data_IF_566575029830
#
_entry.id   IF_566575029830
#
_cell.length_a   1.000
_cell.length_b   1.000
_cell.length_c   1.000
_cell.angle_alpha   90.00
_cell.angle_beta   90.00
_cell.angle_gamma   90.00
#
_symmetry.space_group_name_H-M   'P 1'
#
loop_
_entity.id
_entity.type
_entity.pdbx_description
1 polymer ?
#
# COMPACT_ATOMS: atom_id res chain seq x y z
N UNK A 1 -0.57 -18.18 48.34
CA UNK A 1 -0.55 -16.66 47.32
C UNK A 1 -1.38 -15.73 47.14
N UNK A 2 -2.28 -15.98 46.52
CA UNK A 2 -3.20 -14.93 46.12
C UNK A 2 -3.58 -13.79 47.00
N UNK A 3 -3.79 -14.49 48.53
CA UNK A 3 -4.04 -13.50 49.35
C UNK A 3 -2.82 -12.52 49.32
N UNK A 4 -1.54 -12.40 49.27
CA UNK A 4 -0.48 -11.73 49.48
C UNK A 4 -0.38 -11.16 48.40
N UNK A 5 -0.59 -11.67 47.17
CA UNK A 5 -0.86 -10.15 46.19
C UNK A 5 -1.86 -9.37 46.48
N UNK A 6 -3.10 -10.08 46.88
CA UNK A 6 -4.61 -8.89 46.61
C UNK A 6 -4.26 -7.76 47.82
N UNK A 7 -3.57 -8.09 49.07
CA UNK A 7 -2.99 -7.74 49.77
C UNK A 7 -2.11 -6.21 49.29
N UNK A 8 -0.93 -6.92 48.84
CA UNK A 8 -0.39 -5.69 48.09
C UNK A 8 -0.86 -4.96 46.95
N UNK A 9 -1.53 -5.51 46.31
CA UNK A 9 -2.31 -5.14 45.16
C UNK A 9 -2.65 -4.20 45.72
N UNK A 10 -3.67 -4.04 47.05
CA UNK A 10 -4.52 -3.33 47.63
C UNK A 10 -3.48 -1.93 48.46
N UNK A 11 -2.60 -2.26 48.74
CA UNK A 11 -1.62 -1.38 49.11
C UNK A 11 -0.79 -0.08 47.95
N UNK A 12 -0.73 -1.24 46.73
CA UNK A 12 0.28 -0.34 45.67
C UNK A 12 -1.40 0.38 45.39
N UNK A 13 -2.06 0.02 45.31
CA UNK A 13 -3.56 0.69 44.15
C UNK A 13 -3.74 2.07 45.34
N UNK A 14 -3.76 2.00 46.79
CA UNK A 14 -4.07 3.53 47.68
C UNK A 14 -2.76 4.00 47.58
N UNK A 15 -1.14 3.55 47.11
CA UNK A 15 0.02 4.50 46.96
C UNK A 15 -0.14 5.08 46.11
N UNK A 16 -0.34 4.29 44.93
CA UNK A 16 -0.17 5.05 43.41
C UNK A 16 -1.30 5.45 42.50
N UNK A 17 -2.87 4.87 42.65
CA UNK A 17 -3.77 5.82 41.70
C UNK A 17 -4.48 6.61 43.05
N UNK A 18 -4.48 6.39 44.41
CA UNK A 18 -5.54 6.95 44.79
C UNK A 18 -5.05 8.76 45.36
N UNK A 19 -3.81 8.57 45.29
CA UNK A 19 -3.13 9.89 45.47
C UNK A 19 -2.00 10.53 44.62
N UNK A 20 -2.66 10.49 43.19
CA UNK A 20 -2.13 11.29 42.06
C UNK A 20 -1.02 11.84 41.87
N UNK A 21 -0.25 12.67 42.68
CA UNK A 21 0.68 13.01 42.09
C UNK A 21 1.78 12.69 43.07
N UNK A 22 1.88 11.99 44.19
CA UNK A 22 2.16 11.52 44.49
C UNK A 22 3.39 9.85 44.50
N UNK A 23 2.14 9.10 44.02
CA UNK A 23 2.46 8.18 43.15
C UNK A 23 3.11 7.71 42.18
N UNK A 24 2.74 8.80 40.95
CA UNK A 24 3.90 8.76 39.83
C UNK A 24 5.27 9.09 39.90
N UNK A 25 5.25 10.00 41.41
CA UNK A 25 6.89 10.81 42.02
C UNK A 25 7.41 9.48 42.64
N UNK A 26 6.13 8.64 43.46
CA UNK A 26 6.91 7.63 43.94
C UNK A 26 7.39 6.52 43.34
N UNK A 27 6.78 6.01 42.04
CA UNK A 27 7.00 5.08 41.57
C UNK A 27 8.72 5.54 40.68
N UNK A 28 8.56 6.86 40.57
CA UNK A 28 9.88 7.10 39.59
C UNK A 28 11.24 7.41 40.57
N UNK A 29 10.87 7.40 42.07
CA UNK A 29 11.84 7.48 43.15
C UNK A 29 12.17 5.78 42.92
N UNK A 30 11.78 5.24 43.25
CA UNK A 30 11.61 3.79 43.16
C UNK A 30 12.60 2.98 42.65
N UNK A 31 12.40 2.99 41.22
CA UNK A 31 12.65 2.70 39.63
C UNK A 31 14.25 3.07 39.96
N UNK A 32 14.36 4.80 40.22
CA UNK A 32 15.74 5.04 40.17
C UNK A 32 16.77 4.56 40.68
N UNK A 33 15.95 3.91 41.84
CA UNK A 33 17.03 3.41 42.97
C UNK A 33 17.19 1.45 42.83
N UNK A 34 18.68 1.47 42.07
CA UNK A 34 18.73 -0.15 41.85
C UNK A 34 18.04 -1.45 42.97
N UNK A 35 18.48 -0.84 44.01
CA UNK A 35 17.55 -1.81 45.40
C UNK A 35 16.48 -1.95 45.62
N UNK A 36 15.62 -0.53 45.68
CA UNK A 36 14.30 -0.35 45.70
C UNK A 36 13.33 -0.38 44.03
N UNK A 37 14.47 -0.91 42.42
CA UNK A 37 13.47 -1.44 41.64
C UNK A 37 13.29 -2.55 41.53
N UNK A 38 14.22 -3.37 42.04
CA UNK A 38 14.87 -4.84 42.26
C UNK A 38 13.28 -5.14 43.34
N UNK A 39 13.58 -4.63 44.46
CA UNK A 39 12.53 -5.00 45.49
C UNK A 39 10.84 -4.74 44.85
N UNK A 40 11.00 -3.56 44.79
CA UNK A 40 9.43 -3.33 43.56
C UNK A 40 9.17 -4.27 42.88
N UNK A 41 10.21 -4.80 41.52
CA UNK A 41 10.05 -5.61 40.16
C UNK A 41 9.79 -7.26 41.00
N UNK A 42 10.09 -7.41 42.44
CA UNK A 42 10.23 -8.75 42.69
C UNK A 42 8.63 -8.73 43.26
N UNK A 43 7.40 -7.60 43.45
CA UNK A 43 6.14 -7.49 43.84
C UNK A 43 5.19 -7.64 43.16
N UNK A 44 4.91 -9.55 43.01
CA UNK A 44 3.87 -9.36 41.85
C UNK A 44 2.44 -8.25 41.92
N UNK A 45 1.69 -8.47 43.32
CA UNK A 45 0.82 -7.31 43.85
C UNK A 45 0.66 -5.83 43.24
N UNK A 46 2.14 -5.07 43.45
CA UNK A 46 2.38 -3.78 43.19
C UNK A 46 2.88 -3.96 41.45
N UNK A 47 3.21 -4.83 41.11
CA UNK A 47 3.69 -4.81 39.50
C UNK A 47 2.02 -5.13 38.79
N UNK A 48 1.19 -5.97 39.23
CA UNK A 48 -0.05 -5.91 39.05
C UNK A 48 -0.93 -5.07 38.58
N UNK A 49 -0.87 -3.98 39.61
CA UNK A 49 -1.11 -2.62 39.60
C UNK A 49 -0.78 -1.18 38.33
N UNK A 50 -0.05 -1.33 38.58
CA UNK A 50 0.98 -0.68 37.22
C UNK A 50 0.33 -1.36 35.56
N UNK A 51 0.65 -2.51 35.92
CA UNK A 51 0.53 -3.20 34.56
C UNK A 51 -1.11 -3.80 34.16
N UNK A 52 -2.04 -3.05 35.22
CA UNK A 52 -3.47 -3.24 35.01
C UNK A 52 -4.20 -2.05 34.88
N UNK A 53 -3.41 -1.14 34.11
CA UNK A 53 -3.52 0.01 33.27
C UNK A 53 -4.28 -0.63 32.44
N UNK A 54 -5.62 0.30 31.60
CA UNK A 54 -6.26 0.22 30.50
C UNK A 54 -5.68 1.45 29.46
N UNK A 55 -5.15 1.39 28.34
CA UNK A 55 -5.12 2.34 27.50
C UNK A 55 -6.24 3.14 26.86
N UNK A 56 -7.56 2.32 26.69
CA UNK A 56 -8.90 3.74 26.81
C UNK A 56 -8.88 4.19 27.13
N UNK A 57 -8.64 4.00 28.79
CA UNK A 57 -9.03 4.53 29.92
C UNK A 57 -8.36 6.31 29.96
N UNK A 58 -8.66 7.51 30.19
CA UNK A 58 -7.98 8.71 29.67
C UNK A 58 -7.85 8.79 31.26
N UNK A 59 -6.77 8.08 32.09
CA UNK A 59 -6.34 8.09 33.18
C UNK A 59 -4.79 8.18 33.27
N UNK A 60 -4.28 9.69 32.97
CA UNK A 60 -3.20 10.43 33.12
C UNK A 60 -2.17 9.87 33.78
N UNK A 61 -2.84 9.28 34.99
CA UNK A 61 -2.04 8.75 36.33
C UNK A 61 -1.68 7.16 35.85
N UNK A 62 -2.15 6.45 35.67
CA UNK A 62 -1.75 5.14 35.51
C UNK A 62 -1.15 4.96 33.95
N UNK A 63 -1.13 5.99 33.08
CA UNK A 63 -0.20 6.27 31.61
C UNK A 63 1.05 6.47 31.68
N UNK A 64 1.18 7.47 33.51
CA UNK A 64 2.65 7.88 33.40
C UNK A 64 3.04 6.57 34.62
N UNK A 65 2.43 5.96 35.54
CA UNK A 65 2.97 4.82 35.99
C UNK A 65 3.31 3.72 34.79
N UNK A 66 2.15 3.46 33.88
CA UNK A 66 2.98 1.99 33.05
C UNK A 66 4.10 2.85 32.31
N UNK A 67 3.98 3.90 31.55
CA UNK A 67 5.48 4.62 30.82
C UNK A 67 6.18 4.52 31.70
N UNK A 68 6.62 4.71 33.08
CA UNK A 68 7.74 4.58 33.58
C UNK A 68 7.92 3.41 33.88
N UNK A 69 7.28 2.23 33.85
CA UNK A 69 7.37 0.63 34.53
C UNK A 69 8.12 0.05 32.87
N UNK A 70 7.81 0.64 31.97
CA UNK A 70 7.78 0.50 30.40
C UNK A 70 9.37 0.90 30.47
N UNK A 71 9.75 1.73 30.66
CA UNK A 71 11.27 2.48 30.16
C UNK A 71 12.15 2.05 31.37
N UNK A 72 11.75 0.94 32.09
CA UNK A 72 12.73 0.52 33.69
C UNK A 72 13.64 -0.83 32.78
N UNK A 73 14.91 -0.48 33.14
CA UNK A 73 15.64 -1.87 32.89
C UNK A 73 15.13 -2.92 33.51
N UNK A 74 14.34 -2.86 34.33
CA UNK A 74 13.67 -4.60 34.85
C UNK A 74 12.51 -4.95 34.80
N UNK A 75 11.61 -4.18 33.70
CA UNK A 75 10.71 -4.77 33.13
C UNK A 75 10.20 -6.03 32.91
N UNK A 76 11.86 -7.00 32.66
CA UNK A 76 11.29 -8.04 32.27
C UNK A 76 11.57 -9.02 33.12
N UNK A 77 11.93 -8.59 34.52
CA UNK A 77 11.85 -9.11 35.73
C UNK A 77 10.94 -8.76 36.32
N UNK A 78 9.90 -7.45 36.19
CA UNK A 78 8.20 -7.62 36.71
C UNK A 78 7.31 -8.50 36.34
N UNK A 79 7.61 -8.89 34.45
CA UNK A 79 6.99 -9.59 34.01
C UNK A 79 6.88 -10.85 34.61
N UNK A 80 7.90 -11.58 34.61
CA UNK A 80 8.88 -12.97 35.07
C UNK A 80 7.81 -12.85 36.65
N UNK A 81 7.72 -11.70 37.20
CA UNK A 81 7.75 -12.19 39.02
C UNK A 81 5.73 -11.80 38.57
N UNK A 82 5.46 -11.35 37.75
CA UNK A 82 3.87 -10.90 37.77
C UNK A 82 2.97 -11.98 37.78
N UNK A 83 4.08 -12.84 36.48
CA UNK A 83 3.25 -13.96 35.46
C UNK A 83 3.64 -15.32 36.45
N UNK A 84 4.72 -15.69 36.45
CA UNK A 84 4.92 -16.72 37.31
C UNK A 84 4.39 -16.42 39.16
N UNK A 85 3.76 -15.70 39.51
CA UNK A 85 2.51 -15.92 40.84
C UNK A 85 1.49 -16.12 40.18
N UNK A 86 1.20 -15.69 38.96
CA UNK A 86 -0.29 -16.00 38.51
C UNK A 86 0.03 -17.71 38.47
N UNK A 87 0.80 -18.07 37.96
CA UNK A 87 0.80 -19.88 37.73
C UNK A 87 1.70 -20.78 38.73
N UNK A 88 1.23 -19.98 40.04
CA UNK A 88 1.83 -20.60 41.54
C UNK A 88 3.18 -20.86 41.33
N UNK A 89 4.07 -20.27 40.11
CA UNK A 89 5.62 -21.17 40.03
C UNK A 89 6.45 -20.06 40.62
N UNK A 90 6.23 -19.56 41.59
CA UNK A 90 7.51 -18.52 42.08
C UNK A 90 8.63 -17.94 41.72
N UNK A 91 9.18 -18.48 41.45
CA UNK A 91 10.62 -18.40 40.42
C UNK A 91 10.82 -19.07 39.80
N UNK A 92 9.78 -19.18 38.74
CA UNK A 92 9.61 -19.89 37.59
C UNK A 92 10.22 -18.97 36.20
N UNK A 93 11.27 -19.46 35.40
CA UNK A 93 11.88 -18.94 34.60
C UNK A 93 11.15 -18.49 33.58
N UNK A 94 11.51 -16.97 32.48
CA UNK A 94 10.37 -16.56 31.17
C UNK A 94 10.30 -17.63 30.02
N UNK A 95 11.78 -18.68 30.04
CA UNK A 95 11.62 -19.98 29.49
C UNK A 95 10.84 -20.91 29.75
N UNK A 96 10.67 -21.33 31.27
CA UNK A 96 9.39 -22.21 31.74
C UNK A 96 8.27 -21.78 31.60
N UNK A 97 7.74 -20.47 31.83
CA UNK A 97 6.71 -19.90 31.54
C UNK A 97 6.58 -20.24 29.91
N UNK A 98 7.01 -19.89 28.86
CA UNK A 98 6.66 -20.01 27.62
C UNK A 98 6.92 -21.27 26.87
N UNK A 99 7.53 -22.11 27.74
CA UNK A 99 7.60 -23.26 26.77
C UNK A 99 6.38 -24.56 26.57
N UNK A 100 5.47 -23.77 27.87
CA UNK A 100 3.91 -24.27 27.46
C UNK A 100 2.75 -23.36 26.90
N UNK A 101 2.72 -24.15 25.82
CA UNK A 101 1.64 -23.36 24.73
C UNK A 101 0.29 -23.01 25.24
N UNK A 102 0.00 -24.02 26.31
CA UNK A 102 -1.57 -23.45 26.90
C UNK A 102 -1.25 -22.47 27.66
N UNK A 103 -0.26 -22.27 28.32
CA UNK A 103 -0.28 -21.21 29.25
C UNK A 103 -0.25 -19.29 28.19
N UNK A 104 0.89 -20.18 26.69
CA UNK A 104 1.22 -18.74 26.07
C UNK A 104 -0.02 -18.34 25.42
N UNK A 105 -1.62 -19.12 25.79
CA UNK A 105 -2.69 -19.16 24.98
C UNK A 105 -3.77 -18.73 25.73
N UNK A 106 -3.03 -19.00 26.93
CA UNK A 106 -4.54 -18.23 28.31
C UNK A 106 -3.00 -16.48 28.59
N UNK A 107 -2.34 -16.52 28.59
CA UNK A 107 -1.99 -15.13 28.25
C UNK A 107 -2.65 -14.29 27.24
N UNK A 108 -2.41 -14.62 25.81
CA UNK A 108 -3.02 -14.25 24.63
C UNK A 108 -4.56 -13.63 25.12
N UNK A 109 -4.75 -14.74 25.76
CA UNK A 109 -6.88 -14.61 26.12
C UNK A 109 -7.32 -12.70 27.46
N UNK A 110 -6.09 -13.02 28.04
CA UNK A 110 -6.10 -12.05 29.35
C UNK A 110 -5.35 -11.14 28.52
N UNK A 111 -6.25 -9.52 29.31
CA UNK A 111 -5.69 -8.48 28.31
C UNK A 111 -4.20 -7.88 29.26
N UNK A 112 -4.73 -8.40 30.47
CA UNK A 112 -3.59 -7.63 31.45
C UNK A 112 -2.38 -8.36 31.51
N UNK A 113 -2.30 -10.19 31.40
CA UNK A 113 -1.42 -10.87 30.69
C UNK A 113 -0.72 -10.58 29.72
N UNK A 114 -1.46 -10.77 28.84
CA UNK A 114 -1.11 -10.08 27.45
C UNK A 114 -0.32 -9.07 27.23
N UNK A 115 -0.43 -7.88 27.88
CA UNK A 115 -0.04 -6.29 27.90
C UNK A 115 1.16 -6.52 28.96
N UNK A 116 1.19 -7.43 29.94
CA UNK A 116 2.64 -8.06 30.61
C UNK A 116 3.58 -8.96 30.31
N UNK A 117 3.23 -9.81 29.02
CA UNK A 117 3.89 -10.70 28.69
C UNK A 117 4.48 -9.85 27.18
N UNK A 118 3.71 -9.09 26.27
CA UNK A 118 4.18 -8.03 25.76
C UNK A 118 5.64 -6.88 26.05
N UNK A 119 5.24 -6.05 27.63
CA UNK A 119 6.19 -4.90 27.98
C UNK A 119 7.43 -5.35 27.79
N UNK A 120 8.16 -6.66 28.03
CA UNK A 120 9.42 -6.30 28.04
C UNK A 120 9.66 -6.98 27.11
N UNK A 121 11.38 -6.87 26.07
CA UNK A 121 11.77 -6.67 24.72
C UNK A 121 12.03 -8.41 24.92
N UNK A 122 12.38 -9.16 26.04
CA UNK A 122 12.76 -10.63 25.98
C UNK A 122 11.34 -11.13 26.30
N UNK A 123 10.40 -10.41 26.96
CA UNK A 123 9.33 -11.51 27.09
C UNK A 123 8.34 -11.54 26.02
N UNK A 124 8.45 -10.19 25.26
CA UNK A 124 7.48 -10.62 23.99
C UNK A 124 8.28 -11.61 23.33
N UNK A 125 9.57 -11.13 22.91
CA UNK A 125 10.33 -12.38 21.85
C UNK A 125 9.83 -13.18 22.37
N UNK A 126 10.33 -14.21 23.48
CA UNK A 126 10.01 -15.90 24.04
C UNK A 126 8.44 -16.04 23.90
N UNK A 127 7.51 -15.04 24.03
CA UNK A 127 5.98 -15.38 24.15
C UNK A 127 5.73 -15.52 22.90
N UNK A 128 5.90 -14.73 21.83
CA UNK A 128 5.37 -14.35 20.54
C UNK A 128 6.31 -15.54 19.67
N UNK A 129 7.35 -15.91 19.88
CA UNK A 129 8.28 -17.55 19.13
C UNK A 129 7.68 -18.21 19.83
N UNK A 130 7.02 -18.65 20.70
CA UNK A 130 6.08 -19.63 21.56
C UNK A 130 4.98 -19.73 21.13
N UNK A 131 4.21 -18.40 21.02
CA UNK A 131 2.59 -18.59 20.17
C UNK A 131 2.90 -19.14 18.84
N UNK A 132 3.92 -18.68 18.07
CA UNK A 132 4.47 -19.47 16.23
C UNK A 132 4.95 -20.44 16.36
N UNK A 133 5.20 -21.68 17.54
CA UNK A 133 5.45 -23.07 17.50
C UNK A 133 7.17 -22.67 17.54
N UNK A 134 7.86 -21.78 18.31
CA UNK A 134 8.90 -22.07 17.77
C UNK A 134 9.81 -22.15 19.04
N UNK A 135 10.98 -22.78 19.42
CA UNK A 135 11.35 -22.46 20.65
C UNK A 135 11.84 -21.37 21.53
N UNK A 136 11.06 -20.97 22.74
CA UNK A 136 11.33 -19.51 23.28
C UNK A 136 12.71 -19.51 23.41
N UNK A 137 13.24 -20.20 23.36
CA UNK A 137 15.20 -20.46 24.54
C UNK A 137 15.68 -20.01 23.19
N UNK A 138 15.73 -20.44 21.80
CA UNK A 138 16.07 -19.78 20.59
C UNK A 138 16.56 -18.41 20.49
N UNK A 139 15.46 -17.61 20.94
CA UNK A 139 15.63 -15.74 20.53
C UNK A 139 15.80 -15.30 22.22
N UNK A 140 16.79 -14.51 21.82
CA UNK A 140 16.79 -13.48 23.29
C UNK A 140 16.04 -12.32 23.38
N UNK A 141 15.29 -12.05 22.45
CA UNK A 141 14.25 -10.88 23.12
C UNK A 141 13.60 -10.58 21.38
N UNK A 142 12.51 -9.75 20.95
CA UNK A 142 11.53 -9.24 20.06
C UNK A 142 12.43 -8.75 18.91
N UNK A 143 13.63 -8.26 19.01
CA UNK A 143 14.56 -8.16 18.00
C UNK A 143 15.17 -9.02 17.19
N UNK A 144 15.59 -10.01 18.17
CA UNK A 144 15.95 -11.12 17.70
C UNK A 144 15.07 -12.13 16.66
N UNK A 145 14.18 -12.16 17.39
CA UNK A 145 12.63 -12.57 16.39
C UNK A 145 12.73 -11.73 15.33
N UNK A 146 12.98 -10.60 15.34
CA UNK A 146 12.00 -10.29 13.97
C UNK A 146 13.41 -9.95 13.12
N UNK A 147 14.69 -10.34 13.73
CA UNK A 147 15.87 -10.28 12.71
C UNK A 147 15.72 -11.59 11.96
N UNK A 148 15.21 -12.62 12.51
CA UNK A 148 14.96 -13.78 12.32
C UNK A 148 13.89 -14.53 10.78
N UNK A 149 14.82 -14.56 9.60
CA UNK A 149 13.68 -14.84 8.53
C UNK A 149 13.05 -16.44 8.85
N UNK A 150 13.30 -16.95 9.59
CA UNK A 150 12.65 -18.93 10.18
C UNK A 150 11.62 -17.91 11.03
N UNK A 151 11.83 -16.99 12.43
CA UNK A 151 10.70 -16.86 13.15
C UNK A 151 10.22 -16.19 12.60
N UNK A 152 9.95 -14.72 11.75
CA UNK A 152 9.04 -13.96 11.01
C UNK A 152 8.00 -14.94 10.48
N UNK A 153 8.86 -15.73 9.10
CA UNK A 153 7.90 -16.68 8.74
C UNK A 153 6.89 -17.38 9.70
N UNK A 154 6.89 -17.98 10.77
CA UNK A 154 6.66 -18.66 11.56
C UNK A 154 5.46 -18.23 11.77
N UNK A 155 6.09 -16.73 12.84
CA UNK A 155 4.71 -15.79 13.22
C UNK A 155 4.38 -15.07 12.20
N UNK A 156 4.39 -14.82 11.21
CA UNK A 156 3.59 -14.41 9.86
C UNK A 156 2.17 -15.31 10.07
N UNK A 157 2.81 -16.70 10.00
CA UNK A 157 1.75 -17.49 9.55
C UNK A 157 0.87 -18.00 10.55
N UNK A 158 0.88 -17.17 11.83
CA UNK A 158 0.24 -17.84 13.21
C UNK A 158 -1.19 -17.08 13.67
N UNK A 159 -1.91 -17.02 13.34
CA UNK A 159 -2.82 -15.94 13.88
C UNK A 159 -2.24 -15.28 15.33
N UNK A 160 -2.50 -16.34 16.04
CA UNK A 160 -2.30 -15.80 18.04
C UNK A 160 -1.09 -15.59 17.45
N UNK A 161 0.29 -15.87 16.95
CA UNK A 161 1.21 -15.00 17.05
C UNK A 161 1.02 -13.20 16.57
N UNK A 162 0.66 -13.13 15.20
CA UNK A 162 0.13 -12.05 14.75
C UNK A 162 -0.73 -11.08 15.65
N UNK A 163 -2.16 -11.97 16.04
CA UNK A 163 -2.48 -10.91 17.26
C UNK A 163 -1.70 -10.77 18.60
N UNK A 164 -1.05 -10.95 19.14
CA UNK A 164 0.17 -10.40 19.95
C UNK A 164 1.09 -9.87 19.42
N UNK A 165 1.46 -9.60 18.17
CA UNK A 165 2.53 -8.46 17.71
C UNK A 165 1.58 -7.38 17.53
N UNK A 166 0.27 -7.44 16.57
CA UNK A 166 -0.47 -6.17 16.52
C UNK A 166 -0.70 -5.42 18.02
N UNK A 167 -1.21 -6.25 19.00
CA UNK A 167 -1.95 -5.86 19.91
C UNK A 167 -1.16 -5.36 21.11
N UNK A 168 0.64 -5.92 20.59
CA UNK A 168 1.41 -5.30 21.73
C UNK A 168 2.73 -3.85 20.69
N UNK A 169 3.17 -2.67 21.32
CA UNK A 169 3.95 -1.86 20.67
C UNK A 169 5.22 -2.01 20.60
N UNK A 170 5.86 -2.83 21.81
CA UNK A 170 6.87 -3.25 21.84
C UNK A 170 7.83 -4.06 20.74
N UNK A 171 6.31 -5.33 20.09
CA UNK A 171 6.95 -6.43 19.06
C UNK A 171 5.99 -5.78 17.69
N UNK A 172 5.25 -4.60 17.91
CA UNK A 172 5.27 -4.00 16.65
C UNK A 172 5.99 -2.89 16.17
N UNK A 173 6.76 -2.56 17.19
CA UNK A 173 7.75 -1.50 16.64
C UNK A 173 9.14 -2.76 16.39
N UNK A 174 9.34 -3.22 17.03
CA UNK A 174 10.36 -4.79 16.30
C UNK A 174 10.15 -4.80 14.64
N UNK A 175 8.72 -5.16 14.73
CA UNK A 175 8.60 -5.76 13.62
C UNK A 175 8.83 -4.50 12.44
N UNK A 176 8.37 -3.69 12.49
CA UNK A 176 8.40 -2.31 11.71
C UNK A 176 9.78 -1.48 11.18
N UNK A 177 10.86 -1.88 12.44
CA UNK A 177 12.09 -1.57 12.23
C UNK A 177 13.01 -3.03 11.56
N UNK A 178 12.44 -3.58 11.76
CA UNK A 178 13.43 -5.38 10.53
C UNK A 178 12.78 -5.21 9.01
N UNK A 179 13.45 -4.89 8.19
CA UNK A 179 13.23 -5.66 6.84
C UNK A 179 12.80 -6.71 6.62
N UNK A 180 13.41 -7.96 7.61
CA UNK A 180 12.88 -9.05 7.82
C UNK A 180 11.81 -9.84 7.43
N UNK A 181 11.10 -8.54 9.26
CA UNK A 181 9.80 -9.32 9.31
C UNK A 181 8.60 -8.26 8.29
N UNK A 182 9.12 -6.77 8.34
CA UNK A 182 8.31 -6.71 7.04
C UNK A 182 8.05 -7.39 5.77
N UNK A 183 9.29 -8.13 5.78
CA UNK A 183 8.87 -8.78 4.17
C UNK A 183 7.98 -10.41 4.19
N UNK A 184 8.06 -10.57 5.47
CA UNK A 184 7.68 -11.84 6.08
C UNK A 184 6.04 -11.21 6.48
N UNK A 185 5.82 -10.44 7.11
CA UNK A 185 4.69 -9.89 7.30
C UNK A 185 4.01 -9.45 5.98
N UNK A 186 4.43 -8.65 4.55
CA UNK A 186 3.87 -8.18 3.37
C UNK A 186 3.66 -9.47 2.21
N UNK A 187 3.99 -11.15 3.19
CA UNK A 187 4.02 -12.15 2.11
C UNK A 187 2.91 -12.95 2.51
N UNK A 188 2.59 -12.71 3.93
CA UNK A 188 1.49 -13.37 4.55
C UNK A 188 0.26 -13.05 4.91
N UNK A 189 -0.92 -13.39 4.13
CA UNK A 189 -2.35 -13.46 4.03
C UNK A 189 -3.23 -13.01 5.65
N UNK A 190 -2.24 -14.06 6.50
CA UNK A 190 -2.74 -14.01 7.77
C UNK A 190 -2.36 -12.81 8.40
N UNK A 191 -1.12 -12.67 8.45
CA UNK A 191 -0.31 -11.24 8.98
C UNK A 191 -0.65 -9.63 8.51
N UNK A 192 -1.31 -9.97 7.38
CA UNK A 192 -2.05 -8.63 6.71
C UNK A 192 -3.20 -8.85 7.08
N UNK A 193 -3.51 -9.59 7.30
CA UNK A 193 -5.24 -9.61 7.97
C UNK A 193 -5.40 -9.11 9.30
N UNK A 194 -4.23 -9.26 10.24
CA UNK A 194 -4.25 -9.23 11.64
C UNK A 194 -3.77 -7.91 11.49
N UNK A 195 -2.43 -7.11 10.80
CA UNK A 195 -2.32 -5.70 10.88
C UNK A 195 -4.01 -4.52 10.19
N UNK A 196 -4.31 -5.20 8.89
CA UNK A 196 -5.56 -4.19 8.68
C UNK A 196 -6.94 -4.48 9.27
N UNK A 197 -6.60 -5.41 10.53
CA UNK A 197 -7.66 -5.80 11.12
C UNK A 197 -7.37 -4.68 12.86
N UNK A 198 -6.18 -4.35 12.82
CA UNK A 198 -6.03 -3.37 14.11
C UNK A 198 -5.80 -2.27 13.13
N UNK A 199 -6.66 -1.30 13.86
CA UNK A 199 -5.98 0.32 13.48
C UNK A 199 -5.06 0.93 14.10
N UNK A 200 -4.29 0.49 15.01
CA UNK A 200 -2.94 1.37 15.39
C UNK A 200 -1.72 0.46 14.63
N UNK A 201 -1.77 -0.97 14.62
CA UNK A 201 -0.98 -1.58 13.31
C UNK A 201 -0.90 -0.76 12.12
N UNK A 202 -2.43 -0.81 11.49
CA UNK A 202 -2.45 -0.04 10.31
C UNK A 202 -1.66 1.49 10.26
N UNK A 203 -1.48 1.96 11.25
CA UNK A 203 -1.32 3.41 11.15
C UNK A 203 -0.05 3.28 11.20
N UNK A 204 0.69 2.59 11.45
CA UNK A 204 2.26 2.94 12.15
C UNK A 204 2.92 1.98 10.88
N UNK A 205 2.16 1.22 10.21
CA UNK A 205 2.51 0.40 8.58
C UNK A 205 2.39 1.69 7.97
N UNK A 206 1.67 2.31 7.37
CA UNK A 206 0.89 2.94 6.71
C UNK A 206 1.94 4.40 6.61
N UNK A 207 2.49 4.91 7.97
CA UNK A 207 3.49 5.87 8.39
C UNK A 207 4.93 5.81 7.95
N UNK A 208 5.32 4.30 7.89
CA UNK A 208 6.62 3.63 7.90
C UNK A 208 6.71 3.94 6.20
N UNK A 209 7.88 4.37 5.80
CA UNK A 209 8.17 4.13 4.62
C UNK A 209 8.80 2.51 4.23
N UNK A 210 9.77 2.30 5.03
CA UNK A 210 10.40 0.95 5.30
C UNK A 210 8.85 -0.34 4.94
N UNK A 211 8.16 -0.05 5.87
CA UNK A 211 6.38 -1.23 5.67
C UNK A 211 6.01 -1.08 4.71
N UNK A 212 6.00 0.77 4.19
CA UNK A 212 5.35 0.27 3.02
C UNK A 212 5.51 0.02 1.85
N UNK A 213 7.16 0.21 1.75
CA UNK A 213 7.82 -0.24 0.90
C UNK A 213 7.81 -1.70 0.49
N UNK A 214 7.73 -2.74 1.74
CA UNK A 214 7.38 -3.89 1.76
C UNK A 214 5.91 -4.47 0.97
N UNK A 215 4.98 -3.34 1.56
CA UNK A 215 3.22 -4.01 1.24
C UNK A 215 3.10 -3.50 -0.25
N UNK A 216 4.18 -2.33 -0.56
CA UNK A 216 4.29 -1.94 -2.27
C UNK A 216 4.53 -3.04 -2.90
N UNK A 217 5.48 -3.46 -2.70
CA UNK A 217 6.49 -5.35 -3.54
C UNK A 217 5.41 -6.07 -3.58
N UNK A 218 4.71 -6.62 -2.65
CA UNK A 218 3.93 -7.91 -2.39
C UNK A 218 2.32 -7.60 -2.81
N UNK A 219 1.74 -8.72 -3.73
CA UNK A 219 0.94 -8.71 -4.25
C UNK A 219 -0.11 -9.17 -3.43
N UNK A 220 0.43 -9.99 -2.24
CA UNK A 220 -0.89 -10.28 -1.43
C UNK A 220 -1.21 -8.90 -0.68
N UNK A 221 -0.17 -8.71 -0.50
CA UNK A 221 -0.61 -7.44 0.85
C UNK A 221 -1.22 -6.12 0.21
N UNK A 222 -0.72 -5.87 -1.36
CA UNK A 222 -1.83 -4.87 -2.00
C UNK A 222 -3.24 -5.49 -2.34
N UNK A 223 -3.48 -6.62 -2.75
CA UNK A 223 -4.59 -7.48 -2.67
C UNK A 223 -5.73 -7.10 -1.27
N UNK A 224 -4.93 -7.12 -0.41
CA UNK A 224 -5.73 -7.59 1.65
C UNK A 224 -5.47 -5.81 1.44
N UNK A 225 -5.06 -4.84 1.19
CA UNK A 225 -5.21 -3.60 1.23
C UNK A 225 -6.32 -3.18 0.55
N UNK A 226 -6.22 -3.72 -0.54
CA UNK A 226 -7.62 -2.89 -1.71
C UNK A 226 -8.91 -3.50 -1.11
N UNK A 227 -8.59 -5.09 -0.93
CA UNK A 227 -9.98 -5.41 -0.57
C UNK A 227 -10.60 -4.43 0.71
N UNK A 228 -10.17 -3.67 2.00
CA UNK A 228 -10.39 -2.91 3.18
C UNK A 228 -10.61 -1.63 2.66
N UNK A 229 -11.84 -1.30 2.67
CA UNK A 229 -12.06 -0.03 2.94
C UNK A 229 -11.12 1.24 3.76
N UNK A 230 -11.04 0.18 4.97
CA UNK A 230 -10.10 1.16 5.52
C UNK A 230 -8.78 1.31 5.75
N UNK A 231 -8.38 0.56 5.21
CA UNK A 231 -7.27 -0.02 4.47
C UNK A 231 -6.19 1.21 3.78
N UNK A 232 -7.56 0.68 2.41
CA UNK A 232 -7.21 1.68 1.32
C UNK A 232 -7.17 2.78 1.58
N UNK A 233 -8.56 3.75 2.52
CA UNK A 233 -8.28 5.18 2.76
C UNK A 233 -6.90 5.41 3.69
N UNK A 234 -6.57 4.66 4.58
CA UNK A 234 -5.30 4.99 5.41
C UNK A 234 -4.03 5.17 4.51
N UNK A 235 -4.04 4.40 3.50
CA UNK A 235 -3.13 4.30 2.25
C UNK A 235 -3.46 5.59 1.32
N UNK A 236 -4.57 5.68 0.90
CA UNK A 236 -4.64 6.93 0.04
C UNK A 236 -4.34 8.50 0.48
N UNK A 237 -4.89 8.22 2.17
CA UNK A 237 -5.01 9.84 2.93
C UNK A 237 -2.74 9.60 3.04
N UNK A 238 -1.77 8.73 3.53
CA UNK A 238 -1.17 8.86 3.78
C UNK A 238 -0.01 9.29 2.27
N UNK A 239 0.81 10.41 2.61
CA UNK A 239 1.57 10.52 1.41
C UNK A 239 2.48 9.30 1.51
N UNK A 240 3.09 9.20 2.94
CA UNK A 240 4.73 8.15 2.75
C UNK A 240 4.24 6.73 1.98
N UNK A 241 2.94 6.60 2.28
CA UNK A 241 2.25 5.03 1.32
C UNK A 241 2.16 5.58 -0.02
N UNK A 242 1.51 6.50 -0.28
CA UNK A 242 1.33 6.46 -1.57
C UNK A 242 2.80 6.93 -2.67
N UNK A 243 3.72 7.53 -2.07
CA UNK A 243 5.18 7.45 -2.42
C UNK A 243 5.77 5.96 -2.29
N UNK A 244 5.86 5.11 -1.33
CA UNK A 244 5.64 3.65 -1.84
C UNK A 244 5.29 3.28 -2.83
N UNK A 245 3.80 3.11 -2.49
CA UNK A 245 2.99 2.80 -4.40
C UNK A 245 3.49 3.26 -5.65
N UNK A 246 3.28 4.66 -5.86
CA UNK A 246 4.22 5.25 -6.87
C UNK A 246 5.55 4.56 -7.49
N UNK A 247 6.39 4.19 -6.22
CA UNK A 247 7.72 3.56 -6.56
C UNK A 247 7.64 2.11 -6.97
N UNK A 248 6.58 1.60 -6.63
CA UNK A 248 6.51 0.13 -6.97
C UNK A 248 5.40 -0.15 -8.05
N UNK A 249 6.13 -0.80 -9.00
CA UNK A 249 5.20 -1.15 -9.92
C UNK A 249 3.93 -2.60 -10.21
N UNK A 250 4.28 -3.10 -8.96
CA UNK A 250 3.29 -4.36 -8.08
C UNK A 250 1.90 -2.99 -7.56
N UNK A 251 2.36 -2.27 -6.80
CA UNK A 251 1.20 -1.54 -6.31
C UNK A 251 0.03 -0.67 -7.47
N UNK A 252 1.11 0.06 -8.31
CA UNK A 252 0.14 0.75 -9.44
C UNK A 252 -0.18 -0.30 -9.80
N UNK A 253 -0.18 -1.35 -10.61
CA UNK A 253 -0.88 -2.34 -11.76
C UNK A 253 -2.00 -2.80 -10.71
N UNK A 254 -1.67 -2.92 -9.19
CA UNK A 254 -2.45 -3.48 -8.36
C UNK A 254 -3.59 -2.17 -8.10
N UNK A 255 -3.45 -1.43 -8.18
CA UNK A 255 -4.55 -0.11 -7.91
C UNK A 255 -5.02 -0.10 -8.77
N UNK A 256 -4.77 -0.15 -10.42
CA UNK A 256 -5.33 0.31 -11.58
C UNK A 256 -6.34 -1.07 -12.14
N UNK A 257 -6.02 -2.17 -11.45
CA UNK A 257 -6.83 -3.59 -11.82
C UNK A 257 -8.11 -3.62 -10.84
N UNK A 258 -8.25 -2.42 -10.27
CA UNK A 258 -9.41 -2.12 -9.10
C UNK A 258 -10.19 -0.75 -9.34
N UNK A 259 -11.05 -0.69 -9.82
CA UNK A 259 -12.15 0.16 -10.18
C UNK A 259 -12.32 1.20 -8.96
N UNK A 260 -12.50 0.16 -7.36
CA UNK A 260 -12.86 0.63 -6.72
C UNK A 260 -11.36 2.01 -5.98
N UNK A 261 -10.26 0.85 -6.08
CA UNK A 261 -9.17 1.57 -5.78
C UNK A 261 -8.81 2.83 -6.73
N UNK A 262 -8.74 2.85 -8.21
CA UNK A 262 -8.75 4.12 -8.80
C UNK A 262 -9.90 5.36 -8.20
N UNK A 263 -10.86 5.00 -8.30
CA UNK A 263 -11.81 6.33 -7.44
C UNK A 263 -11.53 6.59 -6.15
N UNK A 264 -10.83 5.88 -5.57
CA UNK A 264 -10.62 5.66 -3.80
C UNK A 264 -9.12 6.61 -4.23
N UNK A 265 -8.21 6.58 -5.28
CA UNK A 265 -7.18 7.19 -5.43
C UNK A 265 -7.64 8.79 -5.92
N UNK A 266 -8.43 8.92 -7.04
CA UNK A 266 -8.90 9.61 -7.82
C UNK A 266 -9.27 11.00 -6.31
N UNK A 267 -10.32 10.55 -5.69
CA UNK A 267 -11.01 10.70 -4.64
C UNK A 267 -9.88 12.08 -3.75
N UNK A 268 -8.75 11.66 -3.56
CA UNK A 268 -7.80 12.42 -3.07
C UNK A 268 -6.74 12.95 -4.01
N UNK A 269 -6.51 14.20 -4.26
CA UNK A 269 -6.27 15.10 -5.37
C UNK A 269 -4.40 14.94 -5.02
N UNK A 270 -4.05 15.01 -4.05
CA UNK A 270 -2.36 14.37 -3.90
C UNK A 270 -2.07 13.27 -4.41
N UNK A 271 -3.41 12.12 -3.93
CA UNK A 271 -2.56 10.68 -3.75
C UNK A 271 -2.50 10.25 -5.43
N UNK A 272 -3.69 11.15 -6.32
CA UNK A 272 -3.85 10.48 -7.62
C UNK A 272 -2.78 11.56 -7.95
N UNK A 273 -2.35 12.86 -8.00
CA UNK A 273 -1.16 13.91 -8.49
C UNK A 273 0.19 12.25 -8.29
N UNK A 274 0.69 12.19 -7.04
CA UNK A 274 1.53 10.77 -6.72
C UNK A 274 1.79 9.44 -7.45
N UNK A 275 0.65 9.02 -7.70
CA UNK A 275 0.09 7.67 -8.14
C UNK A 275 0.31 8.00 -10.41
N UNK A 276 0.00 9.04 -10.43
CA UNK A 276 -0.02 9.49 -12.25
C UNK A 276 1.66 10.50 -12.23
N UNK A 277 2.08 10.43 -11.18
CA UNK A 277 3.41 11.24 -11.06
C UNK A 277 4.59 9.54 -10.92
N UNK A 278 4.11 8.52 -11.07
CA UNK A 278 5.20 7.35 -11.34
C UNK A 278 6.10 7.41 -12.47
N UNK A 279 7.44 6.99 -12.05
CA UNK A 279 8.67 6.80 -13.09
C UNK A 279 8.31 6.45 -14.24
N UNK A 280 8.97 6.37 -15.39
CA UNK A 280 8.78 5.76 -16.71
C UNK A 280 9.59 4.06 -16.38
N UNK A 281 10.11 4.05 -15.61
CA UNK A 281 10.28 2.37 -15.19
C UNK A 281 9.72 2.05 -14.31
N UNK A 282 8.88 2.46 -13.54
CA UNK A 282 7.87 1.82 -12.44
C UNK A 282 6.11 1.61 -13.62
N UNK A 283 5.90 2.35 -14.53
CA UNK A 283 5.38 2.98 -15.31
C UNK A 283 4.99 1.55 -16.47
N UNK A 284 6.39 1.38 -17.32
CA UNK A 284 6.52 0.30 -17.95
C UNK A 284 6.37 -1.15 -17.75
N UNK A 285 7.10 -1.12 -16.40
CA UNK A 285 7.00 -2.56 -15.58
C UNK A 285 5.35 -2.40 -15.08
N UNK A 286 4.54 -1.95 -14.43
CA UNK A 286 3.30 -1.99 -14.49
C UNK A 286 2.45 -1.88 -15.92
N UNK A 287 2.87 -1.07 -16.54
CA UNK A 287 2.02 -1.59 -18.08
C UNK A 287 1.90 -2.70 -18.62
N UNK A 288 3.32 -3.83 -18.05
CA UNK A 288 3.67 -4.94 -18.95
C UNK A 288 3.06 -5.66 -18.27
N UNK A 289 2.96 -6.04 -16.63
CA UNK A 289 2.10 -6.90 -15.84
C UNK A 289 0.66 -6.53 -16.14
N UNK A 290 0.03 -5.80 -16.42
CA UNK A 290 -1.17 -5.40 -16.82
C UNK A 290 -2.06 -5.98 -18.27
N UNK A 291 -0.87 -6.13 -18.83
CA UNK A 291 -0.72 -6.63 -20.12
C UNK A 291 -0.74 -8.11 -20.35
N UNK A 292 -0.24 -8.85 -19.07
CA UNK A 292 0.23 -10.32 -19.18
C UNK A 292 1.72 -10.35 -19.67
N UNK A 293 2.60 -9.73 -19.44
CA UNK A 293 3.80 -9.60 -19.78
C UNK A 293 4.98 -10.06 -18.66
N UNK A 294 5.80 -10.24 -18.60
CA UNK A 294 7.17 -10.18 -17.87
C UNK A 294 7.64 -8.68 -17.55
N UNK A 295 7.37 -8.32 -16.27
CA UNK A 295 8.15 -7.07 -16.24
C UNK A 295 9.23 -6.86 -16.13
N UNK A 296 10.31 -8.03 -15.86
CA UNK A 296 11.96 -7.94 -15.66
C UNK A 296 12.34 -7.69 -17.24
N UNK A 297 11.42 -8.10 -18.48
CA UNK A 297 11.94 -7.99 -20.17
C UNK A 297 11.92 -6.10 -20.17
N UNK A 298 11.29 -5.50 -19.46
CA UNK A 298 11.31 -4.22 -19.96
C UNK A 298 11.43 -2.70 -18.68
N UNK A 299 12.90 -2.30 -19.28
CA UNK A 299 13.45 -1.71 -18.52
C UNK A 299 12.17 -0.32 -17.95
N UNK A 300 11.96 0.37 -18.95
CA UNK A 300 11.01 1.08 -18.87
C UNK A 300 9.63 1.53 -19.76
N UNK A 301 8.55 2.86 -19.78
CA UNK A 301 8.03 2.65 -20.62
C UNK A 301 8.69 3.09 -22.73
N UNK A 302 9.16 3.79 -22.30
CA UNK A 302 10.12 3.77 -24.19
C UNK A 302 10.35 2.25 -24.60
N UNK A 303 10.98 1.01 -23.19
CA UNK A 303 11.12 -0.14 -24.18
C UNK A 303 9.97 -0.55 -24.41
N UNK A 304 9.13 -0.47 -23.45
CA UNK A 304 7.46 -0.80 -23.92
C UNK A 304 6.84 -0.34 -25.35
N UNK A 305 7.29 0.97 -25.28
CA UNK A 305 7.05 1.82 -26.61
C UNK A 305 7.34 1.62 -28.10
N UNK A 306 8.74 0.73 -27.80
CA UNK A 306 9.35 0.57 -28.96
C UNK A 306 9.74 -0.76 -29.49
N UNK A 307 9.01 -1.88 -28.78
CA UNK A 307 8.37 -3.38 -28.70
C UNK A 307 6.55 -3.20 -29.46
N UNK A 308 7.09 -3.57 -30.49
CA UNK A 308 5.58 -3.71 -31.12
C UNK A 308 4.76 -5.12 -30.43
N UNK A 309 5.39 -5.78 -30.04
CA UNK A 309 4.50 -7.30 -29.08
C UNK A 309 4.42 -6.99 -27.97
N UNK A 310 4.93 -5.71 -27.19
CA UNK A 310 4.54 -5.55 -25.94
C UNK A 310 3.43 -4.25 -26.48
N UNK A 311 3.89 -3.88 -26.99
CA UNK A 311 2.08 -2.52 -27.40
C UNK A 311 1.16 -3.38 -27.61
N UNK A 312 1.20 -4.04 -28.60
CA UNK A 312 -0.05 -4.67 -29.15
C UNK A 312 -0.42 -5.58 -27.23
N UNK A 313 -0.10 -5.86 -26.93
CA UNK A 313 -0.26 -6.38 -25.62
C UNK A 313 -0.92 -5.33 -24.89
N UNK A 314 -0.32 -4.39 -24.65
CA UNK A 314 -0.52 -2.66 -24.00
C UNK A 314 -2.26 -2.17 -24.44
N UNK A 315 -1.80 -2.23 -26.36
CA UNK A 315 -2.85 -1.48 -26.48
C UNK A 315 -3.68 -2.57 -26.59
N UNK A 316 -4.21 -3.50 -26.14
CA UNK A 316 -5.56 -4.45 -25.80
C UNK A 316 -5.90 -4.86 -24.43
N UNK A 317 -4.93 -4.11 -23.77
CA UNK A 317 -5.67 -4.08 -21.75
C UNK A 317 -5.99 -3.01 -21.76
N UNK A 318 -7.24 -2.66 -21.52
CA UNK A 318 -8.35 -1.38 -20.89
C UNK A 318 -7.54 -0.63 -19.76
N UNK A 319 -6.94 -2.03 -18.66
CA UNK A 319 -6.45 -1.31 -17.58
C UNK A 319 -5.23 -0.36 -18.12
N UNK A 320 -4.00 -1.29 -19.03
CA UNK A 320 -2.98 -0.72 -19.12
C UNK A 320 -3.11 0.71 -19.74
N UNK A 321 -3.67 0.89 -20.57
CA UNK A 321 -4.47 1.79 -21.66
C UNK A 321 -4.76 2.62 -20.50
N UNK A 322 -5.46 3.05 -19.57
CA UNK A 322 -5.68 3.88 -18.62
C UNK A 322 -5.09 4.39 -17.78
N UNK A 323 -3.78 3.57 -17.38
CA UNK A 323 -2.81 3.57 -16.69
C UNK A 323 -2.11 4.79 -17.43
N UNK A 324 -1.54 4.70 -18.23
CA UNK A 324 -0.48 5.13 -19.21
C UNK A 324 -0.99 6.25 -19.96
N UNK A 325 -2.21 6.71 -20.31
CA UNK A 325 -2.95 7.88 -20.45
C UNK A 325 -3.01 8.71 -19.03
N UNK A 326 -3.22 8.38 -17.67
CA UNK A 326 -3.05 8.59 -17.03
C UNK A 326 -1.74 9.60 -16.76
N UNK A 327 -0.93 8.62 -17.23
CA UNK A 327 0.43 9.21 -16.49
C UNK A 327 1.40 10.23 -17.86
N UNK A 328 1.44 10.96 -17.33
CA UNK A 328 2.01 11.97 -18.67
C UNK A 328 3.10 11.83 -19.38
N UNK A 329 4.53 11.22 -18.84
CA UNK A 329 5.52 10.67 -18.98
C UNK A 329 5.41 8.93 -19.93
N UNK A 330 4.57 8.51 -19.71
CA UNK A 330 4.08 6.95 -19.92
C UNK A 330 2.94 7.60 -21.37
N UNK A 331 2.26 8.49 -21.52
CA UNK A 331 1.44 8.97 -22.14
C UNK A 331 2.13 9.43 -23.57
N UNK A 332 3.49 10.55 -23.15
CA UNK A 332 4.28 11.16 -24.01
C UNK A 332 5.52 9.92 -24.67
N UNK A 333 6.01 8.67 -24.21
CA UNK A 333 6.86 7.84 -24.51
C UNK A 333 6.11 6.93 -25.53
N UNK A 334 4.79 6.75 -25.70
CA UNK A 334 3.67 5.99 -26.50
C UNK A 334 3.57 7.22 -27.34
N UNK A 335 3.20 7.98 -27.43
CA UNK A 335 2.86 9.20 -28.89
C UNK A 335 4.20 9.33 -29.80
N UNK A 336 5.06 9.23 -29.03
CA UNK A 336 6.67 9.86 -29.33
C UNK A 336 6.56 8.33 -30.66
N UNK A 337 6.26 6.90 -30.17
CA UNK A 337 7.14 5.81 -31.07
C UNK A 337 5.76 5.49 -32.34
N UNK A 338 6.45 5.67 -33.74
CA UNK A 338 5.56 5.17 -34.26
C UNK A 338 5.21 3.53 -34.05
N UNK A 339 6.16 2.94 -33.49
CA UNK A 339 5.54 1.90 -33.42
C UNK A 339 4.84 1.55 -32.44
N UNK A 340 4.67 2.09 -31.23
CA UNK A 340 3.73 2.09 -30.05
C UNK A 340 1.93 2.22 -31.39
N UNK A 341 1.92 3.87 -31.91
CA UNK A 341 1.02 4.42 -32.20
C UNK A 341 0.56 3.41 -33.69
N UNK A 342 1.53 2.44 -33.96
CA UNK A 342 0.44 1.32 -35.19
C UNK A 342 0.28 0.18 -34.31
N UNK A 343 0.10 -0.05 -33.14
CA UNK A 343 -0.45 -1.00 -32.46
C UNK A 343 -1.64 -0.55 -32.04
N UNK A 344 -1.74 1.09 -31.23
CA UNK A 344 -2.41 1.71 -30.91
C UNK A 344 -3.66 1.28 -32.13
N UNK A 345 -3.44 2.08 -33.38
CA UNK A 345 -4.15 2.42 -34.56
C UNK A 345 -4.87 0.95 -34.73
N UNK A 346 -4.16 -0.21 -34.49
CA UNK A 346 -4.64 -1.65 -34.87
C UNK A 346 -5.62 -2.14 -33.55
N UNK A 347 -5.96 -1.67 -32.16
CA UNK A 347 -6.71 -2.07 -31.05
C UNK A 347 -7.90 -0.73 -31.20
N UNK A 348 -8.93 -1.37 -30.58
CA UNK A 348 -10.05 -1.04 -30.78
C UNK A 348 -10.44 -0.31 -29.27
N UNK A 349 -9.62 -1.33 -28.44
CA UNK A 349 -9.61 -0.87 -26.80
C UNK A 349 -8.74 0.64 -26.55
N UNK A 350 -7.45 -0.06 -27.45
CA UNK A 350 -6.70 1.69 -27.27
C UNK A 350 -7.33 2.77 -27.77
N UNK A 351 -8.09 2.89 -29.36
CA UNK A 351 -8.13 3.95 -29.97
C UNK A 351 -9.98 4.20 -29.44
N UNK A 352 -10.99 3.54 -28.32
CA UNK A 352 -11.68 3.84 -27.44
C UNK A 352 -11.24 4.46 -26.17
N UNK A 353 -10.10 3.74 -25.70
CA UNK A 353 -9.76 5.00 -24.23
C UNK A 353 -9.02 6.20 -24.82
N UNK A 354 -8.51 6.40 -25.35
CA UNK A 354 -7.20 7.57 -26.34
C UNK A 354 -9.04 8.41 -26.55
N UNK A 355 -9.74 7.91 -27.10
CA UNK A 355 -11.30 8.62 -27.91
C UNK A 355 -11.77 9.82 -26.26
N UNK A 356 -11.94 8.78 -25.12
CA UNK A 356 -12.60 9.20 -24.00
C UNK A 356 -11.74 10.24 -22.75
N UNK A 357 -10.67 10.06 -23.69
CA UNK A 357 -9.31 10.95 -23.13
C UNK A 357 -9.13 12.66 -23.18
N UNK A 358 -9.57 13.43 -23.07
CA UNK A 358 -9.00 14.67 -23.20
C UNK A 358 -7.53 15.28 -23.34
N UNK A 359 -6.81 14.41 -22.13
CA UNK A 359 -5.66 14.85 -21.97
C UNK A 359 -4.95 14.02 -23.37
N UNK A 360 -5.04 12.57 -23.62
CA UNK A 360 -4.80 11.40 -24.76
C UNK A 360 -4.70 12.52 -25.82
N UNK A 361 -5.83 12.69 -26.28
CA UNK A 361 -6.32 13.35 -27.42
C UNK A 361 -5.20 14.90 -27.99
N UNK A 362 -4.71 15.28 -26.29
CA UNK A 362 -4.24 16.82 -26.34
C UNK A 362 -2.73 16.39 -26.50
N UNK A 363 -2.18 15.43 -26.32
CA UNK A 363 -1.15 14.73 -26.53
C UNK A 363 -0.87 14.63 -27.75
N UNK A 364 -2.00 14.00 -28.69
CA UNK A 364 -1.50 13.38 -29.89
C UNK A 364 -1.82 14.77 -30.76
N UNK A 365 -2.34 15.40 -30.45
CA UNK A 365 -2.88 16.74 -30.56
C UNK A 365 -1.36 17.89 -31.12
N UNK A 366 -0.70 17.68 -30.02
CA UNK A 366 0.31 18.57 -30.29
C UNK A 366 1.57 18.05 -31.25
N UNK A 367 1.30 16.53 -31.34
CA UNK A 367 2.49 16.01 -32.48
C UNK A 367 1.96 15.92 -33.92
N UNK A 368 0.15 16.63 -34.08
CA UNK A 368 -0.49 16.85 -35.44
C UNK A 368 0.29 17.08 -36.47
N UNK A 369 -0.27 16.59 -37.63
CA UNK A 369 0.44 17.11 -39.14
C UNK A 369 -0.75 17.45 -39.61
N UNK A 370 -0.93 18.50 -40.48
CA UNK A 370 -1.75 19.38 -41.63
C UNK A 370 -2.01 18.55 -42.87
N UNK A 371 -2.76 18.49 -43.13
CA UNK A 371 -3.16 18.51 -44.72
C UNK A 371 -3.64 19.25 -45.40
N UNK A 372 -3.38 20.14 -46.70
CA UNK A 372 -4.43 21.54 -46.79
C UNK A 372 -3.99 21.39 -48.43
N UNK A 373 -4.93 22.26 -49.20
CA UNK A 373 -4.43 22.35 -50.63
C UNK A 373 -5.81 21.74 -50.96
N UNK A 374 -6.02 22.89 -52.06
CA UNK A 374 -7.62 21.95 -53.31
C UNK A 374 -6.78 20.24 -53.38
N UNK A 375 -7.73 19.52 -52.72
CA UNK A 375 -8.21 18.31 -52.95
C UNK A 375 -7.07 17.19 -52.80
N UNK A 376 -6.05 17.95 -51.70
CA UNK A 376 -4.92 16.88 -51.00
C UNK A 376 -5.43 15.62 -50.81
N UNK A 377 -4.58 14.48 -50.72
CA UNK A 377 -5.22 13.18 -50.38
C UNK A 377 -4.26 13.04 -49.83
N UNK A 378 -4.39 11.31 -48.67
CA UNK A 378 -3.89 10.71 -48.24
C UNK A 378 -3.42 9.70 -47.74
N UNK A 379 -2.71 8.38 -47.92
CA UNK A 379 -3.65 7.05 -47.90
C UNK A 379 -2.17 6.52 -46.94
N UNK A 380 -2.78 5.81 -45.74
CA UNK A 380 -2.08 5.35 -44.34
C UNK A 380 -3.23 4.67 -43.26
N UNK A 381 -2.37 5.54 -42.55
CA UNK A 381 -2.99 5.27 -40.80
C UNK A 381 -2.96 6.18 -40.02
N UNK A 382 -4.24 6.82 -40.04
CA UNK A 382 -4.56 8.45 -39.69
C UNK A 382 -5.71 8.32 -38.32
N UNK A 383 -5.22 8.94 -37.21
CA UNK A 383 -6.64 9.86 -36.39
C UNK A 383 -7.00 11.18 -36.94
N UNK A 384 -7.93 10.99 -37.60
CA UNK A 384 -8.44 12.56 -37.63
C UNK A 384 -8.63 13.20 -36.30
N UNK A 385 -8.19 14.99 -36.06
CA UNK A 385 -8.15 15.21 -34.69
C UNK A 385 -9.38 16.36 -35.07
N UNK A 386 -8.84 16.92 -36.09
CA UNK A 386 -10.01 18.38 -36.30
C UNK A 386 -9.84 18.47 -38.24
N UNK A 387 -10.81 19.10 -38.68
CA UNK A 387 -11.27 18.78 -39.82
C UNK A 387 -12.05 20.54 -39.95
N UNK A 388 -11.73 21.37 -40.74
CA UNK A 388 -11.97 22.57 -41.40
C UNK A 388 -12.50 22.68 -42.66
N UNK A 389 -13.34 22.19 -42.76
CA UNK A 389 -14.20 22.77 -44.20
C UNK A 389 -15.42 23.01 -44.22
N UNK A 390 -15.93 23.99 -45.18
CA UNK A 390 -16.97 24.89 -44.98
C UNK A 390 -18.25 24.38 -45.67
N UNK A 391 -18.42 22.67 -46.30
CA UNK A 391 -19.06 22.10 -47.15
C UNK A 391 -19.37 20.51 -45.91
N UNK A 392 -20.25 19.59 -45.95
CA UNK A 392 -20.33 18.13 -46.10
C UNK A 392 -19.24 17.65 -46.34
N UNK A 393 -18.46 17.08 -45.00
CA UNK A 393 -17.15 15.97 -45.70
C UNK A 393 -17.78 15.14 -45.36
N UNK A 394 -17.94 14.75 -46.92
CA UNK A 394 -18.63 13.42 -47.27
C UNK A 394 -18.24 12.74 -48.69
N UNK A 395 -17.98 13.70 -49.04
CA UNK A 395 -17.85 13.15 -50.88
C UNK A 395 -16.78 13.69 -51.61
N UNK A 396 -16.35 12.76 -53.15
CA UNK A 396 -15.16 13.65 -53.42
C UNK A 396 -15.01 15.15 -53.91
N UNK A 397 -15.83 16.18 -53.61
CA UNK A 397 -16.08 17.09 -53.69
C UNK A 397 -15.53 18.36 -52.72
N UNK A 398 -16.18 17.55 -51.60
CA UNK A 398 -16.28 18.36 -50.19
C UNK A 398 -15.42 17.88 -49.12
N UNK A 399 -14.51 16.93 -49.81
CA UNK A 399 -13.71 15.78 -49.23
C UNK A 399 -14.15 14.98 -48.02
N UNK A 400 -13.26 13.76 -48.13
CA UNK A 400 -14.13 12.84 -47.29
C UNK A 400 -12.43 11.79 -46.42
N UNK A 401 -12.98 10.83 -45.59
CA UNK A 401 -12.14 9.91 -44.88
C UNK A 401 -12.85 8.46 -45.03
N UNK A 402 -12.00 7.64 -46.05
CA UNK A 402 -12.32 6.04 -45.23
C UNK A 402 -11.97 5.25 -44.29
N UNK A 403 -13.08 5.32 -43.27
CA UNK A 403 -12.23 4.59 -41.87
C UNK A 403 -11.86 3.15 -42.27
N UNK A 404 -10.83 2.63 -41.01
CA UNK A 404 -10.57 1.35 -41.37
C UNK A 404 -11.41 -0.29 -41.35
N UNK A 405 -13.08 -0.10 -41.09
CA UNK A 405 -13.85 -0.32 -41.61
C UNK A 405 -14.50 -0.44 -42.71
N UNK A 406 -13.97 0.31 -43.81
CA UNK A 406 -14.60 0.86 -45.41
C UNK A 406 -15.67 1.85 -45.59
N UNK A 407 -16.05 2.01 -44.42
CA UNK A 407 -17.50 3.28 -44.15
C UNK A 407 -16.83 4.39 -44.64
N UNK A 408 -17.42 5.85 -45.13
CA UNK A 408 -17.26 6.79 -45.24
C UNK A 408 -18.32 7.35 -44.59
N UNK A 409 -18.24 7.61 -43.08
CA UNK A 409 -19.25 8.27 -42.62
C UNK A 409 -19.02 9.78 -42.81
N UNK A 410 -20.62 10.70 -42.91
CA UNK A 410 -21.25 12.02 -43.60
C UNK A 410 -20.64 13.01 -42.38
N UNK A 411 -19.63 14.22 -42.34
CA UNK A 411 -19.58 14.85 -40.94
C UNK A 411 -19.95 16.47 -41.61
N UNK A 412 -20.73 16.48 -40.59
CA UNK A 412 -21.57 18.14 -40.75
C UNK A 412 -21.02 19.16 -39.74
N UNK A 413 -20.18 18.44 -39.33
CA UNK A 413 -19.54 19.85 -37.96
C UNK A 413 -18.06 19.61 -38.68
N UNK A 414 -17.38 21.14 -38.32
CA UNK A 414 -16.35 21.17 -38.74
C UNK A 414 -14.97 22.00 -38.02
N UNK A 415 -15.00 22.52 -36.67
CA UNK A 415 -14.43 22.91 -36.22
C UNK A 415 -14.22 22.47 -35.10
N UNK A 416 -14.77 21.64 -34.46
CA UNK A 416 -14.54 21.22 -32.95
C UNK A 416 -13.47 20.30 -32.90
N UNK A 417 -12.61 20.33 -31.95
CA UNK A 417 -11.44 19.21 -31.82
C UNK A 417 -11.92 18.12 -31.53
N UNK A 418 -10.77 17.01 -31.91
CA UNK A 418 -10.95 15.75 -31.85
C UNK A 418 -12.67 15.31 -31.96
N UNK A 419 -14.00 16.03 -32.56
CA UNK A 419 -15.28 15.26 -32.46
C UNK A 419 -15.44 14.09 -33.57
N UNK A 420 -15.02 14.41 -34.39
CA UNK A 420 -14.75 13.33 -35.74
C UNK A 420 -14.51 12.03 -34.78
N UNK A 421 -12.59 11.75 -34.24
CA UNK A 421 -12.51 10.73 -34.11
C UNK A 421 -12.94 10.28 -32.71
N UNK A 422 -13.79 11.23 -31.29
CA UNK A 422 -14.75 10.91 -30.79
C UNK A 422 -15.32 10.01 -30.97
N UNK A 423 -16.06 10.34 -31.87
CA UNK A 423 -17.70 9.43 -32.85
C UNK A 423 -17.15 8.29 -32.87
N UNK A 424 -16.38 8.15 -33.86
CA UNK A 424 -16.64 6.97 -34.72
C UNK A 424 -15.19 6.24 -33.88
N UNK A 425 -14.28 6.69 -33.18
CA UNK A 425 -13.49 5.67 -32.42
C UNK A 425 -12.46 4.52 -33.43
N UNK A 426 -12.35 5.07 -34.86
CA UNK A 426 -11.45 4.44 -35.97
C UNK A 426 -10.07 5.50 -36.18
N UNK A 427 -9.43 4.68 -36.84
CA UNK A 427 -8.39 5.27 -37.73
C UNK A 427 -9.25 5.37 -39.42
N UNK A 428 -8.44 6.40 -39.80
CA UNK A 428 -8.90 6.70 -40.98
C UNK A 428 -7.75 6.14 -42.09
N UNK A 429 -8.26 4.60 -43.34
CA UNK A 429 -7.21 4.73 -44.33
C UNK A 429 -6.94 5.62 -45.10
N UNK A 430 -7.55 6.57 -45.62
CA UNK A 430 -7.67 7.16 -46.63
C UNK A 430 -8.29 8.58 -46.04
N UNK A 431 -7.75 9.33 -46.49
CA UNK A 431 -8.48 10.95 -46.72
C UNK A 431 -8.22 12.12 -47.96
N UNK A 432 -9.51 12.62 -47.94
CA UNK A 432 -9.09 13.79 -49.13
C UNK A 432 -9.64 15.18 -48.46
N UNK A 433 -8.85 16.09 -49.02
CA UNK A 433 -9.57 17.52 -48.74
C UNK A 433 -10.47 18.05 -49.82
N UNK A 434 -11.25 19.53 -49.57
CA UNK A 434 -11.97 19.64 -50.23
C UNK A 434 -11.28 20.20 -51.40
N UNK A 435 -12.20 20.74 -52.32
CA UNK A 435 -11.77 21.29 -53.52
C UNK A 435 -11.29 22.68 -53.06
N UNK A 436 -11.59 23.52 -52.16
CA UNK A 436 -11.25 24.72 -52.13
C UNK A 436 -9.90 24.72 -51.10
N UNK A 437 -9.42 26.49 -51.33
CA UNK A 437 -7.96 26.08 -50.83
C UNK A 437 -7.71 26.26 -49.43
N UNK A 438 -8.73 26.90 -48.52
CA UNK A 438 -8.67 27.65 -47.29
C UNK A 438 -8.88 26.29 -46.35
N UNK A 439 -9.62 25.48 -47.12
CA UNK A 439 -10.35 23.89 -46.20
C UNK A 439 -8.45 22.97 -45.67
N UNK A 440 -8.61 22.72 -44.59
CA UNK A 440 -7.72 21.52 -44.30
C UNK A 440 -7.97 20.14 -42.85
N UNK A 441 -7.56 19.57 -42.99
CA UNK A 441 -7.57 18.56 -41.97
C UNK A 441 -6.05 18.07 -40.96
N UNK A 442 -6.59 18.55 -39.84
CA UNK A 442 -4.93 18.00 -38.61
C UNK A 442 -5.43 16.82 -38.66
N UNK A 443 -4.20 16.02 -38.25
CA UNK A 443 -4.07 14.76 -38.18
C UNK A 443 -2.99 14.05 -37.40
N UNK A 444 -3.09 12.73 -37.34
CA UNK A 444 -2.14 12.35 -36.24
C UNK A 444 -1.38 10.88 -37.38
N UNK A 445 -0.01 10.68 -37.44
CA UNK A 445 -0.29 9.46 -38.66
C UNK A 445 0.50 8.40 -37.62
N UNK A 446 -0.62 7.35 -37.54
CA UNK A 446 0.11 6.21 -36.71
C UNK A 446 0.83 5.10 -37.35
#
# INVERSE_FOLDING_TARGET
>A
MLKKIQQDFSYYSHEFKDNYRKGVHRLRTILASRAQAQAFVSNAGGVAVVLGYEPDKPDKNAQELYALLMSSPYIDDAVQTFLGSIYEAGAESQDAMYSDSARCLEILHDPVMARAAGAGAVSAGKWIAALAGQSCDSYRDITAVAASETAMTAVAASETAMAAVVGNATALNAVVTSQVALNAVAASETAMAAVIGNATALNVVATSQAAMNAVAASETAMAAVIANSTALNTVVTSLVAMNAVASSYVAVAALYESAVAVEAVKANETAWATLTGASSAVMGKAAAKMAGLNPADYADMDAIAASSTAMTAVASSQTAMTAIIGNATALNAVVSSQTAMTAIAASSTALSAIAASTTALDAIYAKKKRMSGASASLSGKFIILQISNDNAFDTSRYGYATLSDGSKPNWDSYKDKYAYFKQYKKIATYMKNDTDNDDWIDYFQC
#
